data_IF_034620697833
#
_entry.id   IF_034620697833
#
_cell.length_a   1.000
_cell.length_b   1.000
_cell.length_c   1.000
_cell.angle_alpha   90.00
_cell.angle_beta   90.00
_cell.angle_gamma   90.00
#
_symmetry.space_group_name_H-M   'P 1'
#
loop_
_entity.id
_entity.type
_entity.pdbx_description
1 polymer ?
#
# COMPACT_ATOMS: atom_id res chain seq x y z
N UNK A 1 9.03 5.42 11.93
CA UNK A 1 7.97 5.53 12.57
C UNK A 1 8.56 5.59 13.85
N UNK A 2 9.25 5.03 14.30
CA UNK A 2 10.06 4.67 15.80
C UNK A 2 10.19 6.21 15.82
N UNK A 3 11.39 6.58 15.06
CA UNK A 3 11.70 8.49 15.45
C UNK A 3 10.74 9.49 15.42
N UNK A 4 9.54 9.12 14.69
CA UNK A 4 8.64 10.03 14.83
C UNK A 4 8.07 9.86 16.61
N UNK A 5 7.80 8.67 16.64
CA UNK A 5 7.08 8.18 17.96
C UNK A 5 8.30 8.47 19.19
N UNK A 6 9.45 8.69 19.25
CA UNK A 6 10.01 8.71 20.35
C UNK A 6 10.71 10.78 20.14
N UNK A 7 10.39 11.21 19.29
CA UNK A 7 10.48 12.50 18.94
C UNK A 7 9.56 13.08 18.33
N UNK A 8 8.09 13.54 18.62
CA UNK A 8 7.51 14.03 17.42
C UNK A 8 7.09 15.06 16.72
N UNK A 9 8.36 15.93 16.10
CA UNK A 9 7.96 16.93 15.39
C UNK A 9 7.79 17.04 13.99
N UNK A 10 7.16 18.07 13.17
CA UNK A 10 6.80 17.92 12.20
C UNK A 10 7.15 17.31 10.96
N UNK A 11 9.14 17.32 11.19
CA UNK A 11 9.81 16.65 10.25
C UNK A 11 9.88 14.99 10.26
N UNK A 12 9.74 14.34 11.94
CA UNK A 12 10.25 13.17 11.67
C UNK A 12 8.35 12.64 11.52
N UNK A 13 7.64 12.64 11.73
CA UNK A 13 5.93 12.80 11.56
C UNK A 13 5.80 12.48 9.79
N UNK A 14 6.48 13.52 9.24
CA UNK A 14 6.28 13.89 7.94
C UNK A 14 6.99 12.37 7.03
N UNK A 15 8.76 12.46 7.48
CA UNK A 15 9.01 11.43 6.89
C UNK A 15 8.22 10.26 7.04
N UNK A 16 7.93 9.62 9.05
CA UNK A 16 6.97 8.48 8.74
C UNK A 16 5.86 8.38 8.04
N UNK A 17 5.52 9.41 7.55
CA UNK A 17 3.51 9.31 6.55
C UNK A 17 4.18 8.96 5.15
N UNK A 18 5.42 9.82 4.66
CA UNK A 18 6.34 9.39 3.16
C UNK A 18 6.12 8.15 3.31
N UNK A 19 7.14 7.38 4.39
CA UNK A 19 7.32 5.98 3.86
C UNK A 19 6.54 4.96 4.61
N UNK A 20 5.54 5.24 4.61
CA UNK A 20 4.72 4.59 5.14
C UNK A 20 3.59 4.60 4.11
N UNK A 21 3.61 5.58 3.48
CA UNK A 21 2.59 5.83 2.12
C UNK A 21 3.59 5.15 1.34
N UNK A 22 4.63 4.97 0.62
CA UNK A 22 5.64 4.74 -0.50
C UNK A 22 5.31 3.23 0.25
N UNK A 23 5.50 2.41 1.18
CA UNK A 23 5.02 1.48 1.81
C UNK A 23 3.67 0.55 1.69
N UNK A 24 3.10 1.46 1.40
CA UNK A 24 1.54 0.95 1.03
C UNK A 24 1.09 0.97 -0.45
N UNK A 25 1.96 1.73 -0.93
CA UNK A 25 1.78 1.78 -2.37
C UNK A 25 2.06 0.72 -3.00
N UNK A 26 3.96 0.38 -2.65
CA UNK A 26 4.28 -0.71 -3.06
C UNK A 26 3.50 -1.85 -2.72
N UNK A 27 3.20 -2.07 -1.52
CA UNK A 27 2.53 -3.49 -1.03
C UNK A 27 1.65 -3.66 -1.62
N UNK A 28 0.32 -2.60 -1.93
CA UNK A 28 -0.67 -2.47 -2.97
C UNK A 28 -0.86 -3.07 -4.08
N UNK A 29 0.29 -2.84 -5.22
CA UNK A 29 0.61 -2.86 -6.33
C UNK A 29 1.37 -4.44 -6.39
N UNK A 30 1.87 -5.23 -5.52
CA UNK A 30 3.10 -6.35 -5.55
C UNK A 30 1.72 -7.33 -5.05
N UNK A 31 0.44 -6.96 -4.07
CA UNK A 31 -0.09 -7.74 -3.33
C UNK A 31 -1.50 -8.37 -5.15
N UNK A 32 -1.46 -7.53 -5.67
CA UNK A 32 -2.66 -7.90 -6.77
C UNK A 32 -1.81 -8.57 -7.76
N UNK A 33 -0.60 -8.14 -8.46
CA UNK A 33 0.14 -8.47 -8.91
C UNK A 33 0.27 -9.88 -8.77
N UNK A 34 0.98 -10.09 -7.38
CA UNK A 34 1.31 -11.15 -7.11
C UNK A 34 0.24 -12.26 -6.63
N UNK A 35 -0.98 -12.00 -6.75
CA UNK A 35 -2.29 -13.28 -6.28
C UNK A 35 -2.36 -13.39 -7.71
N UNK A 36 -2.49 -12.62 -8.39
CA UNK A 36 -2.71 -13.17 -10.24
C UNK A 36 -1.97 -13.54 -11.11
N UNK A 37 -0.65 -13.60 -10.95
CA UNK A 37 0.78 -14.28 -11.28
C UNK A 37 1.02 -15.27 -10.67
N UNK A 38 0.20 -16.18 -9.82
CA UNK A 38 0.25 -17.34 -8.74
C UNK A 38 -0.38 -18.25 -9.92
N UNK A 39 -1.96 -17.67 -10.79
CA UNK A 39 -2.11 -18.21 -11.30
C UNK A 39 -1.60 -19.04 -12.65
N UNK A 40 -0.89 -17.52 -13.48
CA UNK A 40 -0.48 -17.65 -14.48
C UNK A 40 0.98 -19.06 -14.49
N UNK A 41 1.65 -18.99 -13.33
CA UNK A 41 2.63 -20.14 -13.17
C UNK A 41 1.57 -21.09 -12.61
N UNK A 42 0.84 -21.26 -11.97
CA UNK A 42 0.55 -22.60 -11.80
C UNK A 42 -0.26 -23.52 -12.81
N UNK A 43 -0.82 -22.91 -13.27
CA UNK A 43 -1.99 -23.65 -14.60
C UNK A 43 -2.86 -23.48 -14.21
N UNK A 44 -3.99 -24.54 -15.17
CA UNK A 44 -5.46 -24.26 -15.05
C UNK A 44 -5.74 -25.14 -13.81
N UNK A 45 -4.88 -25.89 -13.40
CA UNK A 45 -5.69 -26.80 -12.11
C UNK A 45 -5.38 -25.87 -11.01
N UNK A 46 -4.71 -25.02 -10.75
CA UNK A 46 -4.46 -23.94 -9.65
C UNK A 46 -5.71 -23.55 -9.19
N UNK A 47 -6.96 -23.21 -10.23
CA UNK A 47 -8.44 -23.01 -10.53
C UNK A 47 -8.85 -23.50 -9.51
N UNK A 48 -8.65 -24.86 -8.82
CA UNK A 48 -9.73 -25.82 -8.07
C UNK A 48 -9.97 -25.21 -7.18
N UNK A 49 -11.20 -26.03 -6.58
CA UNK A 49 -11.62 -24.64 -5.25
C UNK A 49 -10.92 -25.16 -4.11
N UNK A 50 -10.66 -26.93 -4.15
CA UNK A 50 -9.73 -27.32 -3.02
C UNK A 50 -8.49 -26.74 -2.40
N UNK A 51 -7.84 -25.51 -3.71
CA UNK A 51 -6.44 -25.11 -3.51
C UNK A 51 -6.76 -23.68 -3.04
N UNK A 52 -8.07 -23.33 -2.94
CA UNK A 52 -8.92 -22.25 -2.49
C UNK A 52 -7.68 -20.77 -2.86
N UNK A 53 -7.09 -20.82 -3.87
CA UNK A 53 -5.94 -19.79 -4.06
C UNK A 53 -6.30 -18.47 -4.43
N UNK A 54 -7.73 -17.95 -4.77
CA UNK A 54 -8.38 -17.13 -5.12
C UNK A 54 -8.47 -16.33 -3.77
N UNK A 55 -8.42 -16.76 -2.80
CA UNK A 55 -8.76 -16.06 -1.77
C UNK A 55 -7.64 -14.96 -1.07
N UNK A 56 -6.58 -15.22 -1.96
CA UNK A 56 -5.15 -14.16 -1.90
C UNK A 56 -5.75 -12.82 -2.40
N UNK A 57 -6.01 -13.53 -3.69
CA UNK A 57 -6.58 -11.70 -4.79
C UNK A 57 -7.92 -11.46 -3.79
N UNK A 58 -8.70 -12.18 -3.35
CA UNK A 58 -10.28 -11.60 -3.01
C UNK A 58 -9.85 -11.06 -1.40
N UNK A 59 -8.96 -10.91 -0.64
CA UNK A 59 -8.73 -10.80 0.56
C UNK A 59 -7.90 -9.07 0.47
N UNK A 60 -6.71 -9.29 -0.96
CA UNK A 60 -5.84 -8.16 -1.10
C UNK A 60 -6.75 -7.26 -1.57
N UNK A 61 -7.71 -7.56 -2.87
CA UNK A 61 -8.44 -6.55 -3.31
C UNK A 61 -9.64 -5.98 -2.04
N UNK A 62 -10.21 -6.84 -1.36
CA UNK A 62 -10.83 -5.89 -0.53
C UNK A 62 -10.24 -5.25 -0.15
N UNK A 63 -8.91 -5.48 0.99
CA UNK A 63 -8.66 -4.66 1.69
C UNK A 63 -7.73 -3.11 1.23
N UNK A 64 -7.50 -3.66 -0.12
CA UNK A 64 -6.60 -2.50 -0.74
C UNK A 64 -7.48 -0.95 -1.14
N UNK A 65 -8.70 -1.28 -1.29
CA UNK A 65 -9.52 -0.19 -1.27
C UNK A 65 -10.08 0.51 -0.15
N UNK A 66 -9.70 -0.08 1.26
CA UNK A 66 -9.73 0.86 2.12
C UNK A 66 -9.75 2.60 2.34
N UNK A 67 -8.56 2.94 1.49
CA UNK A 67 -8.04 4.13 1.13
C UNK A 67 -7.60 4.28 0.00
N UNK A 68 -8.02 5.11 -1.09
CA UNK A 68 -7.51 5.00 -2.87
C UNK A 68 -6.02 4.97 -3.04
N UNK A 69 -5.64 4.51 -3.54
CA UNK A 69 -4.28 4.15 -3.42
C UNK A 69 -3.56 5.63 -4.43
N UNK A 70 -4.32 6.13 -5.70
CA UNK A 70 -4.25 7.24 -6.20
C UNK A 70 -3.95 8.24 -5.46
N UNK A 71 -4.55 8.52 -4.13
CA UNK A 71 -4.56 9.99 -3.17
C UNK A 71 -2.89 9.87 -2.35
N UNK A 72 -2.47 8.44 -2.28
CA UNK A 72 -1.15 8.97 -2.12
C UNK A 72 0.14 9.03 -2.73
N UNK A 73 -0.47 8.77 -4.13
CA UNK A 73 0.76 9.39 -4.96
C UNK A 73 0.78 11.04 -5.03
N UNK A 74 -0.70 11.44 -5.12
CA UNK A 74 -0.75 13.03 -5.07
C UNK A 74 -0.52 13.38 -3.82
N UNK A 75 -0.22 12.84 -2.52
CA UNK A 75 0.59 13.14 -1.45
C UNK A 75 1.83 13.12 -1.22
N UNK A 76 2.83 12.44 -1.68
CA UNK A 76 4.20 12.07 -2.33
C UNK A 76 4.55 12.88 -3.01
N UNK A 77 3.72 13.49 -3.93
CA UNK A 77 4.15 14.05 -5.30
C UNK A 77 4.46 15.27 -5.26
N UNK A 78 3.59 15.88 -4.32
CA UNK A 78 3.13 16.88 -3.15
C UNK A 78 4.42 17.24 -2.88
N UNK A 79 4.61 16.59 -1.82
CA UNK A 79 6.02 16.50 -0.74
C UNK A 79 7.46 16.38 -1.19
N UNK A 80 7.39 15.74 -2.20
CA UNK A 80 8.53 15.65 -3.36
C UNK A 80 8.88 16.92 -4.31
N UNK A 81 8.06 17.35 -5.07
CA UNK A 81 8.16 18.10 -6.19
C UNK A 81 7.57 19.60 -5.32
N UNK A 82 6.91 19.76 -4.17
CA UNK A 82 6.87 21.14 -4.15
C UNK A 82 7.37 21.57 -2.27
N UNK A 83 7.65 20.56 -1.69
CA UNK A 83 8.01 20.76 -0.26
C UNK A 83 6.72 20.80 0.83
N UNK A 84 5.43 20.22 0.43
CA UNK A 84 4.59 20.46 0.84
C UNK A 84 4.50 18.91 2.07
N UNK A 85 4.68 19.06 3.15
CA UNK A 85 4.34 17.84 4.09
C UNK A 85 3.07 17.60 4.04
N UNK A 86 3.04 16.11 4.33
CA UNK A 86 1.72 15.34 4.25
C UNK A 86 0.19 16.05 5.10
N UNK A 87 -0.29 15.84 4.72
CA UNK A 87 -1.83 16.23 5.73
C UNK A 87 -1.66 15.30 7.06
N UNK A 88 -2.10 16.09 8.31
CA UNK A 88 -2.59 15.21 9.41
C UNK A 88 -3.82 14.62 9.58
N UNK A 89 -3.79 13.43 8.86
CA UNK A 89 -5.56 13.01 8.23
C UNK A 89 -5.08 11.00 8.65
N UNK A 90 -5.90 10.89 9.14
CA UNK A 90 -5.66 9.22 9.46
C UNK A 90 -5.91 8.74 8.26
N UNK A 91 -6.27 8.95 7.14
CA UNK A 91 -5.81 8.16 6.08
C UNK A 91 -5.04 9.28 4.82
N UNK A 92 -3.73 10.07 5.35
CA UNK A 92 -2.99 10.84 4.61
C UNK A 92 -1.79 10.08 4.46
#
# INVERSE_FOLDING_TARGET
IDRAVAEPTAETVAHAQVVTAEAKILSTEIAIAATNKLFELAGTRSTLAEHNLDRHWRNARTHTLHDPVRWKYSILGKYFLNGEKPPLHAWS
#
